data_IF_984762818276
#
_entry.id   IF_984762818276
#
_cell.length_a   1.000
_cell.length_b   1.000
_cell.length_c   1.000
_cell.angle_alpha   90.00
_cell.angle_beta   90.00
_cell.angle_gamma   90.00
#
_symmetry.space_group_name_H-M   'P 1'
#
loop_
_entity.id
_entity.type
_entity.pdbx_description
1 polymer ?
#
# COMPACT_ATOMS: atom_id res chain seq x y z
N UNK A 1 -16.16 -9.73 -9.66
CA UNK A 1 -16.00 -10.10 -8.48
C UNK A 1 -16.56 -9.22 -7.36
N UNK A 2 -16.00 -9.49 -5.68
CA UNK A 2 -16.09 -8.51 -5.01
C UNK A 2 -15.25 -7.73 -4.45
N UNK A 3 -14.56 -6.38 -4.91
CA UNK A 3 -13.05 -6.15 -4.66
C UNK A 3 -12.82 -5.07 -3.52
N UNK A 4 -11.96 -5.14 -3.02
CA UNK A 4 -11.87 -4.06 -2.01
C UNK A 4 -10.05 -3.61 -2.86
N UNK A 5 -10.09 -2.42 -1.99
CA UNK A 5 -9.01 -1.11 -2.25
C UNK A 5 -8.50 -1.40 -0.81
N UNK A 6 -6.85 -1.58 -1.13
CA UNK A 6 -5.74 -1.94 -0.06
C UNK A 6 -5.36 -0.33 -0.10
N UNK A 7 -5.29 0.62 0.54
CA UNK A 7 -4.49 1.72 1.29
C UNK A 7 -3.45 1.11 2.25
N UNK A 8 -2.10 0.89 2.08
CA UNK A 8 -1.31 0.49 2.58
C UNK A 8 -0.05 1.22 3.00
N UNK A 9 -0.10 1.56 4.33
CA UNK A 9 0.73 2.41 4.79
C UNK A 9 0.59 3.90 4.63
N UNK A 10 -0.15 4.15 3.85
CA UNK A 10 0.35 5.84 3.61
C UNK A 10 0.14 7.08 5.09
N UNK A 11 0.95 7.19 5.17
CA UNK A 11 1.19 7.68 7.00
C UNK A 11 2.27 8.55 7.11
N UNK A 12 1.93 10.04 7.71
CA UNK A 12 3.09 10.49 8.10
C UNK A 12 4.24 9.64 8.69
N UNK A 13 4.52 9.15 9.31
CA UNK A 13 6.10 8.16 9.86
C UNK A 13 6.56 8.16 8.92
N UNK A 14 6.83 7.79 7.32
CA UNK A 14 7.26 7.91 7.02
C UNK A 14 8.41 9.09 6.31
N UNK A 15 8.12 10.27 6.67
CA UNK A 15 8.50 11.85 6.67
C UNK A 15 9.75 11.91 7.29
N UNK A 16 9.46 11.11 8.95
CA UNK A 16 10.25 11.33 9.64
C UNK A 16 11.92 9.84 9.50
N UNK A 17 11.75 9.76 8.55
CA UNK A 17 12.79 8.89 7.72
C UNK A 17 13.73 9.27 7.09
N UNK A 18 15.19 8.82 6.97
CA UNK A 18 15.86 9.62 6.79
C UNK A 18 16.06 9.39 5.34
N UNK A 19 15.29 8.46 4.36
CA UNK A 19 15.60 8.43 3.27
C UNK A 19 13.89 9.14 2.34
N UNK A 20 12.94 9.30 3.45
CA UNK A 20 11.88 9.72 2.68
C UNK A 20 12.65 11.47 1.75
N UNK A 21 11.30 11.78 0.59
CA UNK A 21 12.09 12.66 -0.06
C UNK A 21 10.55 12.70 -0.92
N UNK A 22 10.06 14.25 -1.14
CA UNK A 22 9.15 14.71 -1.92
C UNK A 22 8.76 14.49 -3.10
N UNK A 23 10.11 14.20 -3.88
CA UNK A 23 10.43 14.47 -5.52
C UNK A 23 9.64 13.76 -6.37
N UNK A 24 8.86 12.34 -5.53
CA UNK A 24 7.78 10.87 -6.58
C UNK A 24 6.75 11.33 -6.13
N UNK A 25 6.64 12.35 -4.66
CA UNK A 25 5.41 12.11 -3.79
C UNK A 25 4.12 12.94 -4.47
N UNK A 26 3.83 14.29 -5.54
CA UNK A 26 3.18 14.88 -6.12
C UNK A 26 2.49 14.10 -7.06
N UNK A 27 2.80 12.77 -7.97
CA UNK A 27 2.99 11.89 -8.96
C UNK A 27 1.98 10.87 -8.23
N UNK A 28 2.47 10.56 -7.04
CA UNK A 28 1.87 9.08 -6.39
C UNK A 28 0.66 9.04 -5.63
N UNK A 29 0.96 10.91 -4.84
CA UNK A 29 -0.70 11.43 -4.25
C UNK A 29 -1.90 11.71 -5.48
N UNK A 30 -1.02 12.07 -6.64
CA UNK A 30 -2.66 12.20 -7.89
C UNK A 30 -3.18 10.96 -8.09
N UNK A 31 -2.27 10.21 -8.35
CA UNK A 31 -2.58 8.72 -8.54
C UNK A 31 -3.38 7.59 -7.35
N UNK A 32 -2.53 7.66 -5.85
CA UNK A 32 -3.37 7.63 -5.24
C UNK A 32 -4.97 8.18 -4.74
N UNK A 33 -5.03 9.06 -4.81
CA UNK A 33 -6.18 10.21 -4.66
C UNK A 33 -7.18 9.92 -5.85
N UNK A 34 -6.67 9.77 -7.18
CA UNK A 34 -7.54 9.32 -8.19
C UNK A 34 -8.19 7.91 -8.00
N UNK A 35 -7.27 6.59 -7.62
CA UNK A 35 -7.73 5.42 -6.93
C UNK A 35 -9.42 5.71 -5.71
N UNK A 36 -8.57 6.39 -4.76
CA UNK A 36 -9.73 6.86 -3.74
C UNK A 36 -10.68 7.54 -4.13
N UNK A 37 -10.94 8.17 -4.97
CA UNK A 37 -12.24 9.00 -5.75
C UNK A 37 -13.14 8.09 -6.65
N UNK A 38 -11.98 7.36 -7.37
CA UNK A 38 -13.19 6.25 -8.00
C UNK A 38 -13.47 4.99 -6.95
N UNK A 39 -12.85 4.51 -6.13
CA UNK A 39 -13.00 3.30 -5.18
C UNK A 39 -14.48 3.91 -4.55
N UNK A 40 -14.41 5.03 -3.66
CA UNK A 40 -15.89 5.73 -3.68
C UNK A 40 -16.76 6.00 -4.15
N UNK A 41 -16.56 6.19 -5.53
CA UNK A 41 -18.06 6.91 -6.70
C UNK A 41 -18.61 5.23 -6.75
N UNK A 42 -17.53 4.10 -6.56
CA UNK A 42 -17.99 2.88 -7.15
C UNK A 42 -18.79 2.03 -6.13
N UNK A 43 -18.65 2.72 -5.01
CA UNK A 43 -19.18 1.68 -3.45
C UNK A 43 -18.47 0.80 -3.42
N UNK A 44 -16.67 0.76 -3.32
CA UNK A 44 -16.29 -0.10 -3.28
C UNK A 44 -15.29 0.40 -1.79
N UNK A 45 -15.55 -0.95 -1.33
CA UNK A 45 -14.72 -0.78 0.41
C UNK A 45 -13.88 -0.60 0.11
N UNK A 46 -12.93 0.94 0.84
CA UNK A 46 -11.76 0.86 1.05
C UNK A 46 -11.15 0.64 2.64
N UNK A 47 -9.78 -0.18 2.59
CA UNK A 47 -9.21 -0.40 4.01
C UNK A 47 -7.81 0.00 4.32
N UNK A 48 -8.26 0.62 4.92
CA UNK A 48 -6.61 1.65 5.67
C UNK A 48 -5.91 0.42 6.47
N UNK A 49 -4.83 0.72 6.19
CA UNK A 49 -3.69 -0.23 6.99
C UNK A 49 -2.52 0.48 7.30
N UNK A 50 -2.56 0.59 8.40
CA UNK A 50 -1.50 1.28 9.12
C UNK A 50 0.30 0.14 9.31
N UNK A 51 1.03 0.80 9.52
CA UNK A 51 1.92 0.06 10.39
C UNK A 51 2.63 0.55 11.19
N UNK A 52 2.96 -0.44 12.52
CA UNK A 52 3.34 0.46 13.79
C UNK A 52 4.51 -0.96 13.89
N UNK A 53 5.62 0.02 14.29
CA UNK A 53 6.78 -1.24 14.55
C UNK A 53 7.66 -0.15 15.62
N UNK A 54 8.30 -0.99 16.35
CA UNK A 54 9.42 -1.06 17.56
C UNK A 54 8.46 -0.20 18.80
N UNK A 55 9.86 0.39 19.75
CA UNK A 55 9.10 0.30 20.98
C UNK A 55 8.45 1.67 21.06
N UNK A 56 7.39 1.42 21.77
CA UNK A 56 6.18 2.40 21.83
C UNK A 56 6.48 3.57 22.52
N UNK A 57 7.07 4.46 22.15
CA UNK A 57 7.39 5.49 22.62
C UNK A 57 7.36 6.50 21.49
N UNK A 58 6.83 8.11 22.20
CA UNK A 58 6.70 9.30 21.36
C UNK A 58 7.87 9.29 20.28
N UNK A 59 8.81 9.23 20.52
CA UNK A 59 10.44 9.67 19.96
C UNK A 59 9.90 8.70 18.52
N UNK A 60 9.61 7.28 18.40
CA UNK A 60 9.14 6.69 17.16
C UNK A 60 8.29 6.81 16.28
N UNK A 61 8.42 7.38 15.19
CA UNK A 61 7.52 7.87 14.19
C UNK A 61 6.27 6.47 14.06
N UNK A 62 6.84 5.54 13.80
CA UNK A 62 6.07 4.07 14.09
C UNK A 62 5.44 3.52 15.11
N UNK A 63 5.22 4.57 16.47
CA UNK A 63 4.97 4.26 17.53
C UNK A 63 3.13 4.51 17.30
N UNK A 64 1.96 4.43 17.85
CA UNK A 64 0.84 5.10 18.03
C UNK A 64 1.20 6.18 18.97
N UNK A 65 2.21 6.18 19.93
CA UNK A 65 2.31 7.11 20.89
C UNK A 65 2.84 8.65 20.10
N UNK A 66 2.94 8.26 19.13
CA UNK A 66 4.04 9.27 18.51
C UNK A 66 3.26 10.58 17.49
N UNK A 67 2.15 9.89 17.06
CA UNK A 67 0.97 10.71 16.35
C UNK A 67 1.61 10.70 15.33
N UNK A 68 2.50 10.26 14.79
CA UNK A 68 2.67 10.04 13.41
C UNK A 68 1.72 8.67 12.64
N UNK A 69 1.40 7.84 13.38
CA UNK A 69 0.61 6.79 12.69
C UNK A 69 -0.46 7.23 12.38
N UNK A 70 -0.74 8.69 11.59
CA UNK A 70 -1.77 9.32 10.65
C UNK A 70 -1.89 8.72 9.03
N UNK A 71 -3.09 9.49 8.30
CA UNK A 71 -2.93 9.56 6.74
C UNK A 71 -1.66 10.21 6.85
N UNK A 72 -1.28 10.21 5.94
CA UNK A 72 0.19 11.35 5.07
C UNK A 72 -0.33 12.45 4.52
N UNK A 73 -0.09 13.42 4.93
CA UNK A 73 -0.79 14.95 4.29
C UNK A 73 -0.74 15.22 2.97
N UNK A 74 -1.69 15.37 2.68
CA UNK A 74 -2.02 15.36 1.13
C UNK A 74 -3.13 14.42 0.56
N UNK A 75 -3.19 13.13 1.00
CA UNK A 75 -3.96 11.78 1.13
C UNK A 75 -5.30 12.17 1.18
N UNK A 76 -5.99 12.04 0.05
CA UNK A 76 -7.78 12.63 -0.05
C UNK A 76 -7.81 11.60 1.02
N UNK A 77 -9.42 12.35 1.84
CA UNK A 77 -9.47 11.49 2.80
C UNK A 77 -10.86 10.55 2.40
N UNK A 78 -10.98 9.97 3.16
CA UNK A 78 -12.15 8.51 2.99
C UNK A 78 -12.66 7.78 4.24
N UNK A 79 -14.03 7.01 4.24
CA UNK A 79 -14.38 6.30 5.29
C UNK A 79 -13.56 5.07 5.15
N UNK A 80 -13.16 4.58 5.91
CA UNK A 80 -12.07 3.11 5.83
C UNK A 80 -13.34 1.93 6.45
N UNK A 81 -13.99 1.37 5.19
CA UNK A 81 -15.09 0.11 5.73
C UNK A 81 -13.78 -0.63 6.62
N UNK A 82 -12.46 -0.87 6.83
CA UNK A 82 -11.80 -1.23 8.13
C UNK A 82 -10.09 -0.33 8.06
N UNK A 83 -10.23 -0.88 9.50
CA UNK A 83 -9.08 -0.31 9.78
C UNK A 83 -7.59 -1.00 10.55
N UNK A 84 -7.02 -1.54 10.06
CA UNK A 84 -5.60 -2.22 10.51
C UNK A 84 -4.34 -1.95 10.67
N UNK A 85 -3.78 -2.64 11.94
CA UNK A 85 -2.22 -1.92 12.50
C UNK A 85 -1.42 -3.09 12.12
N UNK A 86 -0.32 -2.88 11.36
CA UNK A 86 0.22 -4.53 11.08
C UNK A 86 1.61 -4.06 11.60
N UNK A 87 2.68 -5.05 11.99
CA UNK A 87 3.38 -4.98 12.55
C UNK A 87 4.48 -5.93 11.76
N UNK A 88 4.12 -6.17 10.48
CA UNK A 88 5.29 -6.95 9.58
C UNK A 88 4.70 -6.31 7.95
N UNK A 89 5.63 -6.92 7.23
CA UNK A 89 5.39 -6.21 5.89
C UNK A 89 4.06 -6.61 5.27
N UNK A 90 3.63 -7.62 5.25
CA UNK A 90 2.23 -8.05 4.39
C UNK A 90 1.10 -7.83 5.68
N UNK A 91 0.28 -7.08 5.29
CA UNK A 91 -1.23 -6.62 5.60
C UNK A 91 -1.99 -7.81 6.36
N UNK A 92 -1.84 -9.01 5.82
CA UNK A 92 -2.67 -10.55 6.02
C UNK A 92 -2.18 -10.98 7.23
N UNK A 93 -0.17 -10.89 7.78
CA UNK A 93 0.22 -11.39 8.46
C UNK A 93 0.19 -10.34 9.98
N UNK A 94 -0.95 -11.41 11.28
CA UNK A 94 -0.46 -11.11 12.38
C UNK A 94 -2.12 -9.94 12.74
N UNK A 95 -2.93 -9.61 11.40
CA UNK A 95 -4.04 -9.02 11.35
C UNK A 95 -4.98 -9.68 11.15
N UNK A 96 -6.37 -8.40 11.83
CA UNK A 96 -7.78 -9.20 11.31
C UNK A 96 -8.15 -9.59 9.99
N UNK A 97 -7.20 -9.02 9.21
CA UNK A 97 -7.49 -8.58 7.53
C UNK A 97 -7.93 -9.20 6.60
N UNK A 98 -7.44 -10.54 6.24
CA UNK A 98 -7.93 -12.17 5.96
C UNK A 98 -9.04 -12.21 6.71
N UNK A 99 -9.60 -12.14 7.87
CA UNK A 99 -10.72 -12.52 8.32
C UNK A 99 -11.81 -11.75 7.91
N UNK A 100 -11.50 -10.25 8.33
CA UNK A 100 -12.33 -9.37 7.37
C UNK A 100 -12.92 -9.13 5.94
N UNK A 101 -11.97 -9.87 4.95
CA UNK A 101 -11.90 -10.32 3.26
C UNK A 101 -12.76 -11.33 3.46
N UNK A 102 -12.91 -12.58 4.20
CA UNK A 102 -13.70 -13.60 4.16
C UNK A 102 -14.71 -13.21 4.19
N UNK A 103 -15.00 -12.55 5.52
CA UNK A 103 -16.22 -12.27 6.12
C UNK A 103 -17.32 -11.50 5.38
N UNK A 104 -16.45 -9.94 3.78
CA UNK A 104 -16.99 -9.13 3.45
C UNK A 104 -17.32 -10.18 1.73
N UNK A 105 -16.68 -11.59 1.54
CA UNK A 105 -16.66 -12.25 0.75
C UNK A 105 -15.80 -11.42 -0.46
N UNK A 106 -14.96 -10.80 -0.09
CA UNK A 106 -14.17 -10.30 -1.29
C UNK A 106 -12.89 -11.26 -1.79
N UNK A 107 -13.23 -10.85 -3.08
CA UNK A 107 -12.00 -11.97 -3.90
C UNK A 107 -11.47 -11.40 -4.64
N UNK A 108 -11.31 -10.03 -5.08
CA UNK A 108 -10.29 -8.91 -5.75
C UNK A 108 -9.54 -8.06 -5.21
N UNK A 109 -8.82 -7.88 -4.67
CA UNK A 109 -7.63 -6.70 -4.16
C UNK A 109 -7.14 -5.65 -4.70
N UNK A 110 -7.14 -4.70 -4.99
CA UNK A 110 -6.22 -2.98 -5.70
C UNK A 110 -5.66 -3.06 -4.40
N UNK A 111 -4.20 -3.31 -4.66
CA UNK A 111 -3.05 -2.86 -3.91
C UNK A 111 -2.76 -1.50 -4.43
N UNK A 112 -1.95 -0.74 -3.24
CA UNK A 112 -1.83 0.55 -3.29
C UNK A 112 -1.00 1.06 -2.24
N UNK A 113 -0.07 1.83 -1.91
CA UNK A 113 0.41 2.41 -0.81
C UNK A 113 1.77 2.80 -1.22
N UNK A 114 2.73 2.14 0.12
CA UNK A 114 3.98 2.58 0.71
C UNK A 114 4.70 1.42 1.74
N UNK A 115 5.72 0.64 1.29
CA UNK A 115 6.59 1.11 -0.20
C UNK A 115 6.27 -0.34 -1.16
N UNK A 116 6.44 0.52 -2.42
CA UNK A 116 6.42 -0.38 -3.64
C UNK A 116 6.50 -2.13 -3.39
N UNK A 117 8.27 -1.74 -2.98
CA UNK A 117 9.03 -3.41 -2.59
C UNK A 117 8.87 -3.77 -1.60
N UNK A 118 8.65 -3.21 -0.58
CA UNK A 118 8.01 -3.93 0.33
C UNK A 118 6.24 -4.34 1.22
N UNK A 119 6.19 -3.56 1.45
CA UNK A 119 4.31 -3.79 1.95
C UNK A 119 3.83 -4.12 1.14
N UNK A 120 3.39 -3.50 0.17
CA UNK A 120 2.49 -4.11 -1.07
C UNK A 120 3.00 -4.70 -1.70
N UNK A 121 4.65 -5.10 -2.29
CA UNK A 121 4.94 -6.22 -2.90
C UNK A 121 4.63 -7.68 -2.25
N UNK A 122 5.25 -7.40 -0.69
CA UNK A 122 5.17 -8.90 0.16
C UNK A 122 3.41 -8.72 0.37
N UNK A 123 2.58 -7.80 0.45
CA UNK A 123 0.57 -8.17 0.69
C UNK A 123 0.13 -8.90 -0.39
N UNK A 124 0.79 -8.37 -2.03
CA UNK A 124 0.38 -8.62 -3.17
C UNK A 124 0.50 -10.52 -3.11
N UNK A 125 2.20 -10.25 -3.05
CA UNK A 125 2.35 -12.01 -3.22
C UNK A 125 1.77 -12.84 -2.16
N UNK A 126 1.52 -12.61 -0.95
CA UNK A 126 0.95 -13.59 0.05
C UNK A 126 -1.05 -13.22 -0.25
N UNK A 127 -1.27 -12.23 -0.71
CA UNK A 127 -2.84 -12.48 -1.22
C UNK A 127 -3.01 -12.91 -2.48
N UNK A 128 -2.03 -13.47 -3.53
CA UNK A 128 -2.18 -14.16 -4.42
C UNK A 128 -1.80 -15.85 -4.02
N UNK A 129 -0.92 -15.85 -3.09
CA UNK A 129 -0.74 -17.34 -2.58
C UNK A 129 -1.77 -17.77 -1.68
N UNK A 130 -2.95 -16.98 -1.51
CA UNK A 130 -4.61 -17.28 -0.92
C UNK A 130 -5.52 -17.21 -1.80
N UNK A 131 -5.13 -16.94 -3.03
CA UNK A 131 -6.18 -17.15 -3.91
C UNK A 131 -6.87 -15.91 -3.91
N UNK A 132 -6.24 -14.82 -3.80
CA UNK A 132 -7.19 -13.51 -4.10
C UNK A 132 -6.50 -12.83 -5.44
N UNK A 133 -7.80 -12.79 -6.32
CA UNK A 133 -7.03 -11.90 -7.53
C UNK A 133 -6.81 -10.85 -7.05
N UNK A 134 -5.35 -10.13 -7.68
CA UNK A 134 -5.04 -8.95 -6.92
C UNK A 134 -4.18 -8.30 -8.32
N UNK A 135 -5.07 -6.69 -7.94
CA UNK A 135 -4.70 -5.47 -8.92
C UNK A 135 -3.64 -4.77 -8.38
N UNK A 136 -2.26 -4.44 -9.07
CA UNK A 136 -1.03 -3.58 -8.57
C UNK A 136 -0.99 -2.34 -9.28
N UNK A 137 -1.28 -1.64 -8.47
CA UNK A 137 -1.64 -0.30 -9.02
C UNK A 137 0.00 0.27 -9.08
N UNK A 138 1.00 0.41 -9.98
CA UNK A 138 2.23 0.70 -9.75
C UNK A 138 2.22 2.16 -9.12
N UNK A 139 1.64 3.05 -10.14
CA UNK A 139 1.57 4.76 -10.38
C UNK A 139 1.34 5.24 -8.46
N UNK A 140 -0.10 3.93 -8.14
CA UNK A 140 -0.10 4.20 -6.22
C UNK A 140 0.52 3.20 -5.50
N UNK A 141 2.08 3.67 -5.68
CA UNK A 141 2.99 2.74 -4.90
C UNK A 141 3.75 3.98 -4.51
N UNK A 142 4.69 4.00 -3.77
CA UNK A 142 6.09 4.83 -3.52
C UNK A 142 6.53 4.01 -2.85
N UNK A 143 7.96 4.50 -3.59
CA UNK A 143 9.36 3.91 -2.54
C UNK A 143 9.97 4.94 -2.93
N UNK A 144 11.48 5.11 -2.60
CA UNK A 144 12.85 5.70 -2.78
C UNK A 144 13.74 5.20 -2.65
N UNK A 145 14.70 5.78 -3.04
CA UNK A 145 16.31 5.38 -3.04
C UNK A 145 16.66 4.61 -2.34
N UNK A 146 17.49 4.07 -2.63
CA UNK A 146 17.99 2.86 -1.32
C UNK A 146 19.72 2.80 -1.94
N UNK A 147 20.65 2.06 -1.24
CA UNK A 147 21.84 1.51 -1.14
C UNK A 147 22.06 0.32 -1.69
N UNK A 148 22.64 -0.59 -2.65
CA UNK A 148 22.90 -2.03 -3.25
C UNK A 148 23.99 -2.29 -1.69
N UNK A 149 24.56 -3.78 -1.83
CA UNK A 149 25.21 -3.86 -0.69
C UNK A 149 26.56 -3.51 -1.19
N UNK A 150 27.51 -3.15 -2.34
CA UNK A 150 28.00 -2.78 -3.09
C UNK A 150 28.71 -1.11 -2.90
N UNK A 151 27.82 -0.39 -2.27
CA UNK A 151 27.52 0.93 -2.05
C UNK A 151 26.72 1.98 -3.28
N UNK A 152 26.42 0.96 -4.09
CA UNK A 152 25.81 2.17 -5.83
C UNK A 152 24.34 2.31 -5.21
N UNK A 153 23.71 3.56 -5.84
CA UNK A 153 22.99 3.60 -5.65
C UNK A 153 21.65 2.82 -6.05
N UNK A 154 20.67 2.59 -5.73
CA UNK A 154 19.38 1.59 -6.02
C UNK A 154 18.16 2.72 -6.34
N UNK A 155 17.99 3.62 -7.45
CA UNK A 155 16.98 4.28 -7.85
C UNK A 155 15.45 3.99 -7.33
N UNK A 156 14.34 4.58 -7.00
CA UNK A 156 13.24 4.49 -6.74
C UNK A 156 12.61 3.89 -7.84
N UNK A 157 13.05 4.06 -9.24
CA UNK A 157 12.75 4.13 -10.61
C UNK A 157 13.00 2.64 -10.87
N UNK A 158 13.91 2.26 -10.94
CA UNK A 158 14.27 0.63 -10.98
C UNK A 158 13.66 -0.34 -9.96
N UNK A 159 13.53 0.25 -8.76
CA UNK A 159 13.15 -0.41 -7.33
C UNK A 159 11.59 -1.14 -7.94
N UNK A 160 10.76 -0.08 -8.12
CA UNK A 160 9.42 -0.17 -8.88
C UNK A 160 9.26 -0.89 -10.43
N UNK A 161 10.46 -0.78 -11.15
CA UNK A 161 10.51 -1.26 -12.48
C UNK A 161 10.64 -3.01 -11.96
N UNK A 162 11.71 -3.36 -11.62
CA UNK A 162 12.00 -4.42 -10.47
C UNK A 162 10.61 -5.35 -10.11
N UNK A 163 9.90 -4.37 -8.90
CA UNK A 163 8.58 -4.96 -8.21
C UNK A 163 7.33 -5.41 -9.45
N UNK A 164 7.26 -4.19 -10.36
CA UNK A 164 6.25 -4.33 -11.49
C UNK A 164 6.84 -5.80 -12.34
N UNK A 165 7.65 -5.38 -12.37
CA UNK A 165 8.36 -6.86 -13.67
C UNK A 165 8.08 -8.50 -12.87
N UNK A 166 8.28 -8.51 -11.66
CA UNK A 166 8.52 -10.10 -10.70
C UNK A 166 6.91 -9.72 -10.13
N UNK A 167 5.89 -9.16 -10.37
CA UNK A 167 4.25 -9.59 -10.12
C UNK A 167 3.46 -9.56 -11.66
N UNK A 168 4.14 -9.26 -12.41
CA UNK A 168 3.43 -9.14 -13.74
C UNK A 168 2.94 -10.44 -14.23
N UNK A 169 1.74 -10.46 -14.31
CA UNK A 169 0.87 -11.97 -14.56
C UNK A 169 1.32 -13.33 -14.06
N UNK A 170 2.07 -13.25 -12.68
CA UNK A 170 2.42 -14.16 -11.94
C UNK A 170 1.76 -14.10 -10.98
N UNK A 171 1.77 -13.25 -9.80
CA UNK A 171 1.44 -12.63 -8.93
C UNK A 171 0.05 -11.83 -9.04
N UNK A 172 0.41 -11.09 -10.15
CA UNK A 172 -0.84 -9.61 -10.33
C UNK A 172 -1.02 -9.20 -11.27
N UNK A 173 -2.14 -8.87 -11.55
CA UNK A 173 -2.14 -7.54 -13.24
C UNK A 173 -1.91 -6.48 -12.75
N UNK A 174 -0.82 -5.94 -13.29
CA UNK A 174 -0.39 -4.42 -13.23
C UNK A 174 -1.57 -3.60 -14.10
N UNK A 175 -1.91 -2.75 -13.48
CA UNK A 175 -2.90 -1.59 -13.80
C UNK A 175 -3.21 -0.30 -13.49
N UNK A 176 -3.37 0.51 -14.50
CA UNK A 176 -2.96 2.03 -14.20
C UNK A 176 -4.68 2.12 -12.76
N UNK A 177 -4.72 3.54 -12.84
CA UNK A 177 -5.77 3.37 -11.26
C UNK A 177 -7.34 3.62 -11.91
N UNK A 178 -7.18 3.56 -13.57
CA UNK A 178 -8.68 4.19 -14.07
C UNK A 178 -8.61 2.14 -14.30
N UNK A 179 -8.01 1.40 -15.03
CA UNK A 179 -8.22 -0.25 -15.11
C UNK A 179 -7.83 -0.57 -14.16
N UNK A 180 -7.87 -0.68 -12.77
CA UNK A 180 -8.11 -1.06 -11.47
C UNK A 180 -9.09 -1.14 -11.39
N UNK A 181 -10.10 0.26 -11.53
CA UNK A 181 -11.82 0.29 -11.12
C UNK A 181 -13.07 -0.19 -11.82
N UNK A 182 -12.40 -0.51 -13.20
CA UNK A 182 -13.10 -1.21 -13.91
C UNK A 182 -13.74 -2.44 -13.47
N UNK A 183 -14.84 -3.17 -13.49
CA UNK A 183 -15.25 -4.38 -13.34
C UNK A 183 -14.56 -5.48 -13.80
N UNK A 184 -14.57 -6.63 -13.24
CA UNK A 184 -14.10 -7.89 -13.87
C UNK A 184 -14.93 -9.19 -13.53
#
# INVERSE_FOLDING_TARGET
>A
MKTALLVIDVQESFRHRPFFTERDLPAYLAAQNALIAGAQAAGMPIVRIFHVDGPQVPQNPFSLESGAVRPLDGLAPFEAAATFHKSRHSALVGTGLEVWLNRNAIQRLIVSGIRTEQCCETTTRHAADLGYTVDFVTDATLTFDMVQPDGTPLLAANITARTATVLKDRFARLCTPAQALEPV
#
